data_IF_214148150074
#
_entry.id   IF_214148150074
#
_cell.length_a   1.000
_cell.length_b   1.000
_cell.length_c   1.000
_cell.angle_alpha   90.00
_cell.angle_beta   90.00
_cell.angle_gamma   90.00
#
_symmetry.space_group_name_H-M   'P 1'
#
loop_
_entity.id
_entity.type
_entity.pdbx_description
1 polymer ?
#
# COMPACT_ATOMS: atom_id res chain seq x y z
N UNK A 1 9.33 -5.50 -7.63
CA UNK A 1 8.72 -6.30 -6.32
C UNK A 1 9.85 -6.67 -5.50
N UNK A 2 10.86 -7.45 -5.88
CA UNK A 2 12.37 -8.51 -5.09
C UNK A 2 12.61 -7.23 -4.37
N UNK A 3 13.16 -5.76 -5.00
CA UNK A 3 14.21 -5.01 -4.44
C UNK A 3 13.88 -4.44 -3.01
N UNK A 4 12.03 -4.05 -3.14
CA UNK A 4 11.42 -3.29 -2.43
C UNK A 4 11.20 -4.74 -0.90
N UNK A 5 11.08 -5.97 -1.42
CA UNK A 5 11.17 -6.67 -0.50
C UNK A 5 12.13 -6.41 0.48
N UNK A 6 13.47 -6.92 -0.12
CA UNK A 6 14.72 -6.79 -0.04
C UNK A 6 15.56 -5.43 0.86
N UNK A 7 14.62 -4.12 0.75
CA UNK A 7 14.57 -3.09 1.52
C UNK A 7 13.86 -3.07 2.53
N UNK A 8 12.60 -3.52 2.65
CA UNK A 8 12.03 -3.90 3.60
C UNK A 8 12.11 -4.60 4.85
N UNK A 9 12.51 -5.88 4.28
CA UNK A 9 13.64 -6.60 5.40
C UNK A 9 14.50 -6.40 5.83
N UNK A 10 15.83 -5.26 5.09
CA UNK A 10 16.44 -4.56 5.87
C UNK A 10 16.51 -3.57 6.61
N UNK A 11 15.25 -2.62 6.53
CA UNK A 11 14.98 -2.10 7.70
C UNK A 11 14.67 -2.40 8.54
N UNK A 12 13.62 -3.49 8.67
CA UNK A 12 12.82 -4.54 9.59
C UNK A 12 13.84 -4.98 10.88
N UNK A 13 14.74 -5.49 9.88
CA UNK A 13 16.05 -5.90 10.45
C UNK A 13 16.82 -4.94 11.30
N UNK A 14 16.54 -3.54 11.13
CA UNK A 14 17.66 -2.49 11.63
C UNK A 14 16.32 -2.08 12.64
N UNK A 15 15.30 -2.61 12.91
CA UNK A 15 14.65 -2.07 13.97
C UNK A 15 13.45 -0.99 13.33
N UNK A 16 13.22 -0.60 11.92
CA UNK A 16 12.26 0.15 11.58
C UNK A 16 10.98 -0.53 10.87
N UNK A 17 9.67 -0.18 11.95
CA UNK A 17 8.52 -0.21 11.54
C UNK A 17 8.02 -0.49 10.43
N UNK A 18 7.63 -1.01 9.81
CA UNK A 18 7.12 -0.96 8.10
C UNK A 18 5.76 -1.13 7.89
N UNK A 19 4.69 -0.20 7.44
CA UNK A 19 3.52 -0.17 7.26
C UNK A 19 3.65 -0.23 5.54
N UNK A 20 2.04 -0.80 5.78
CA UNK A 20 1.55 -0.61 4.09
C UNK A 20 0.35 0.35 4.21
N UNK A 21 -0.13 1.15 3.46
CA UNK A 21 -1.26 1.57 3.27
C UNK A 21 -1.74 1.47 2.05
N UNK A 22 -2.63 0.61 1.32
CA UNK A 22 -3.32 0.50 0.20
C UNK A 22 -4.07 1.13 -0.41
N UNK A 23 -4.06 2.02 -1.70
CA UNK A 23 -4.91 3.12 -2.11
C UNK A 23 -5.89 2.18 -2.85
N UNK A 24 -6.87 3.47 -3.26
CA UNK A 24 -7.54 3.02 -4.68
C UNK A 24 -6.53 2.62 -6.01
N UNK A 25 -7.32 1.72 -6.61
CA UNK A 25 -6.69 1.21 -7.88
C UNK A 25 -6.16 2.01 -8.95
N UNK A 26 -4.76 2.08 -9.47
CA UNK A 26 -4.24 3.01 -10.49
C UNK A 26 -4.66 3.02 -11.89
N UNK A 27 -4.97 1.44 -12.17
CA UNK A 27 -5.78 0.69 -13.26
C UNK A 27 -7.30 0.22 -13.09
N UNK A 28 -7.25 0.46 -12.71
CA UNK A 28 -9.35 0.20 -12.75
C UNK A 28 -9.93 0.01 -14.29
N UNK A 29 -10.42 -1.50 -14.51
CA UNK A 29 -11.27 -1.38 -15.68
C UNK A 29 -12.28 -0.43 -15.85
N UNK A 30 -12.99 -0.32 -14.83
CA UNK A 30 -13.88 0.61 -15.52
C UNK A 30 -13.57 2.09 -15.30
N UNK A 31 -12.42 2.12 -15.37
CA UNK A 31 -12.36 3.76 -15.32
C UNK A 31 -11.37 3.89 -16.63
N UNK A 32 -10.52 2.86 -16.81
CA UNK A 32 -9.49 2.73 -18.14
C UNK A 32 -9.97 1.19 -18.86
N UNK A 33 -9.38 1.38 -20.35
CA UNK A 33 -9.83 0.30 -20.59
C UNK A 33 -8.16 -0.66 -21.02
N UNK A 34 -7.71 -1.06 -19.98
CA UNK A 34 -6.57 -2.01 -19.74
C UNK A 34 -6.61 -3.38 -19.64
N UNK A 35 -8.12 -3.65 -18.92
CA UNK A 35 -7.61 -5.53 -18.73
C UNK A 35 -7.47 -5.99 -17.73
N UNK A 36 -6.87 -5.57 -16.75
CA UNK A 36 -6.59 -6.24 -15.99
C UNK A 36 -7.60 -6.86 -14.76
N UNK A 37 -8.50 -7.11 -15.21
CA UNK A 37 -9.39 -7.47 -14.51
C UNK A 37 -9.90 -6.81 -12.97
N UNK A 38 -9.56 -5.74 -12.84
CA UNK A 38 -9.43 -5.24 -11.46
C UNK A 38 -10.56 -4.04 -11.82
N UNK A 39 -11.20 -4.23 -9.98
CA UNK A 39 -12.44 -2.97 -10.86
C UNK A 39 -12.37 -1.95 -10.02
N UNK A 40 -12.58 -0.98 -9.50
CA UNK A 40 -12.98 0.00 -9.25
C UNK A 40 -13.20 -0.05 -7.66
N UNK A 41 -13.17 -0.04 -6.05
CA UNK A 41 -13.54 -0.42 -4.87
C UNK A 41 -14.75 0.63 -4.94
N UNK A 42 -15.88 0.17 -4.45
CA UNK A 42 -17.34 0.57 -4.43
C UNK A 42 -17.09 0.46 -2.68
N UNK A 43 -16.68 0.10 -1.80
CA UNK A 43 -16.16 0.33 -0.84
C UNK A 43 -15.36 -0.15 0.22
N UNK A 44 -15.15 0.03 1.46
CA UNK A 44 -14.01 -0.08 2.07
C UNK A 44 -13.49 -1.47 1.96
N UNK A 45 -15.08 -2.46 2.47
CA UNK A 45 -14.53 -3.93 2.14
C UNK A 45 -13.89 -4.33 0.63
N UNK A 46 -14.28 -3.87 -0.32
CA UNK A 46 -13.44 -4.40 -1.56
C UNK A 46 -12.33 -4.03 -1.48
N UNK A 47 -11.82 -2.52 -1.04
CA UNK A 47 -10.50 -2.52 -0.79
C UNK A 47 -9.75 -3.17 0.03
N UNK A 48 -10.24 -3.72 0.93
CA UNK A 48 -9.40 -4.81 1.89
C UNK A 48 -9.22 -5.99 1.38
N UNK A 49 -10.35 -6.75 0.55
CA UNK A 49 -10.27 -7.65 -0.17
C UNK A 49 -9.31 -7.66 -1.35
N UNK A 50 -9.26 -6.58 -2.14
CA UNK A 50 -8.20 -6.11 -3.17
C UNK A 50 -6.75 -6.11 -2.48
N UNK A 51 -6.19 -5.48 -1.09
CA UNK A 51 -4.91 -5.94 -0.33
C UNK A 51 -5.11 -6.66 -0.02
N UNK A 52 -5.77 -7.99 0.63
CA UNK A 52 -5.58 -8.96 1.13
C UNK A 52 -5.42 -10.00 -0.17
N UNK A 53 -5.78 -9.78 -1.41
CA UNK A 53 -5.57 -10.93 -2.22
C UNK A 53 -4.31 -10.18 -2.85
N UNK A 54 -3.47 -8.88 -2.54
CA UNK A 54 -2.67 -8.75 -3.49
C UNK A 54 -1.50 -9.28 -2.67
N UNK A 55 -1.28 -9.07 -0.77
CA UNK A 55 -0.59 -9.48 0.08
C UNK A 55 -0.39 -10.84 -0.13
N UNK A 56 -1.53 -11.16 -0.56
CA UNK A 56 -1.40 -13.35 -0.47
C UNK A 56 -0.83 -13.74 -1.69
N UNK A 57 -1.13 -12.67 -2.48
CA UNK A 57 0.07 -12.99 -3.75
C UNK A 57 1.49 -12.68 -3.68
N UNK A 58 1.79 -11.98 -2.90
CA UNK A 58 3.11 -11.67 -2.44
C UNK A 58 3.73 -12.08 -0.94
N UNK A 59 3.51 -13.45 -0.64
CA UNK A 59 3.89 -13.36 0.83
C UNK A 59 4.95 -13.13 1.71
N UNK A 60 6.22 -13.22 0.70
CA UNK A 60 7.34 -12.34 1.12
C UNK A 60 7.13 -10.94 2.00
N UNK A 61 6.53 -10.42 0.74
CA UNK A 61 6.38 -8.94 1.16
C UNK A 61 5.61 -8.54 2.53
N UNK A 62 4.35 -9.33 2.83
CA UNK A 62 3.48 -10.01 3.91
C UNK A 62 4.12 -10.15 4.95
N UNK A 63 5.55 -11.10 5.02
CA UNK A 63 6.44 -11.33 6.25
C UNK A 63 7.08 -10.18 6.43
N UNK A 64 7.38 -9.36 5.43
CA UNK A 64 8.04 -8.01 5.96
C UNK A 64 7.68 -6.86 6.28
N UNK A 65 6.39 -7.29 6.68
CA UNK A 65 5.06 -5.80 7.39
C UNK A 65 4.93 -6.20 8.66
N UNK A 66 5.05 -4.65 9.34
CA UNK A 66 4.44 -5.28 10.80
C UNK A 66 2.90 -4.85 10.78
N UNK A 67 2.60 -3.64 9.95
CA UNK A 67 1.20 -3.68 9.51
C UNK A 67 0.93 -3.42 7.96
N UNK A 68 -0.38 -3.50 8.11
CA UNK A 68 -1.31 -2.87 7.15
C UNK A 68 -2.64 -2.67 6.97
N UNK A 69 -3.16 -1.96 6.24
CA UNK A 69 -4.34 -1.22 5.98
C UNK A 69 -4.57 -0.75 5.13
N UNK A 70 -5.89 0.19 4.64
CA UNK A 70 -6.14 0.41 3.89
C UNK A 70 -6.66 1.86 4.30
N UNK A 71 -6.66 2.76 2.73
CA UNK A 71 -7.09 4.21 3.04
C UNK A 71 -8.49 4.27 3.11
N UNK A 72 -9.46 5.57 3.44
CA UNK A 72 -11.15 5.85 3.52
C UNK A 72 -11.10 5.82 1.90
N UNK A 73 -12.38 6.19 1.83
CA UNK A 73 -13.13 5.78 0.44
C UNK A 73 -13.24 6.89 0.30
N UNK A 74 -12.70 8.35 1.11
CA UNK A 74 -12.45 9.36 0.45
C UNK A 74 -11.04 10.02 0.14
N UNK A 75 -10.49 8.62 0.24
CA UNK A 75 -8.86 8.78 -0.30
C UNK A 75 -7.97 10.05 0.36
N UNK A 76 -8.17 9.63 2.08
CA UNK A 76 -7.77 11.00 2.96
C UNK A 76 -6.39 10.76 2.73
N UNK A 77 -5.84 9.78 2.62
CA UNK A 77 -4.17 9.17 3.16
C UNK A 77 -3.48 9.93 1.68
N UNK A 78 -4.39 9.67 0.58
CA UNK A 78 -3.58 9.94 -0.77
C UNK A 78 -3.85 11.11 -1.07
N UNK A 79 -4.71 11.94 -0.38
CA UNK A 79 -4.55 12.98 -0.64
C UNK A 79 -3.88 14.00 0.15
N UNK A 80 -3.69 13.64 1.48
CA UNK A 80 -3.05 14.49 2.57
C UNK A 80 -1.29 14.43 2.32
N UNK A 81 -1.06 13.26 1.84
CA UNK A 81 0.74 12.77 1.72
C UNK A 81 1.11 13.03 0.03
N UNK A 82 -0.20 13.18 -0.73
CA UNK A 82 0.21 12.80 -2.21
C UNK A 82 1.06 11.84 -2.83
N UNK A 83 0.16 10.59 -2.11
CA UNK A 83 0.63 9.37 -2.51
C UNK A 83 0.24 8.43 -4.12
N UNK A 84 -0.20 9.06 -4.43
CA UNK A 84 -0.44 8.82 -6.14
C UNK A 84 0.43 8.77 -6.54
N UNK A 85 0.66 7.37 -7.30
CA UNK A 85 0.04 6.16 -7.80
C UNK A 85 0.61 5.15 -6.77
N UNK A 86 1.83 5.58 -6.47
CA UNK A 86 2.42 4.98 -5.12
C UNK A 86 3.61 5.52 -4.49
N UNK A 87 3.94 5.51 -3.21
CA UNK A 87 5.19 6.54 -2.76
C UNK A 87 5.31 6.07 -1.33
N UNK A 88 6.63 5.79 -0.73
CA UNK A 88 7.37 5.30 0.01
C UNK A 88 7.60 7.00 1.21
N UNK A 89 7.70 6.36 1.88
CA UNK A 89 7.53 7.39 3.32
C UNK A 89 8.53 6.57 4.41
N UNK A 90 9.30 7.80 4.77
CA UNK A 90 10.09 7.88 6.11
C UNK A 90 9.61 8.37 7.34
N UNK A 91 8.96 7.88 8.24
CA UNK A 91 8.34 8.93 9.46
C UNK A 91 9.63 8.33 10.75
N UNK A 92 10.08 9.63 11.23
CA UNK A 92 10.58 9.55 12.37
C UNK A 92 9.46 8.88 13.99
N UNK A 93 10.06 8.83 15.12
CA UNK A 93 9.33 8.65 16.01
C UNK A 93 8.33 9.81 16.50
N UNK A 94 8.78 10.89 15.86
CA UNK A 94 7.43 12.53 16.31
C UNK A 94 6.34 12.12 15.67
N UNK A 95 6.36 11.46 14.64
CA UNK A 95 5.43 11.47 13.28
C UNK A 95 5.91 12.43 12.23
N UNK A 96 7.17 13.08 11.93
CA UNK A 96 7.38 13.56 11.06
C UNK A 96 8.06 12.85 9.81
N UNK A 97 7.50 13.20 9.15
CA UNK A 97 7.99 12.25 7.51
C UNK A 97 9.22 13.29 6.91
N UNK A 98 10.71 12.35 7.08
CA UNK A 98 12.11 12.59 6.73
C UNK A 98 12.19 12.50 5.53
N UNK A 99 11.38 11.70 4.65
CA UNK A 99 11.34 11.04 3.13
C UNK A 99 10.51 11.02 2.80
#
# INVERSE_FOLDING_TARGET
MAELIFVAKTLKAAGVFIALIYLQEAHADDMWPLGYGVQSHACVDDRLAACRRFLGAQPDLQGALDAAGVDTMDDRFLHTYGAWPERYFLADLSGRITW
#
